data_IF_040099932029
#
_entry.id   IF_040099932029
#
_cell.length_a   1.000
_cell.length_b   1.000
_cell.length_c   1.000
_cell.angle_alpha   90.00
_cell.angle_beta   90.00
_cell.angle_gamma   90.00
#
_symmetry.space_group_name_H-M   'P 1'
#
loop_
_entity.id
_entity.type
_entity.pdbx_description
1 polymer ?
#
# COMPACT_ATOMS: atom_id res chain seq x y z
N UNK A 1 7.56 -6.27 13.96
CA UNK A 1 8.21 -6.05 12.30
C UNK A 1 8.73 -6.68 11.14
N UNK A 2 9.54 -7.20 11.39
CA UNK A 2 10.47 -8.31 10.85
C UNK A 2 9.84 -9.76 10.74
N UNK A 3 9.42 -10.46 11.74
CA UNK A 3 8.77 -11.51 12.04
C UNK A 3 7.59 -11.00 11.26
N UNK A 4 6.52 -10.34 11.26
CA UNK A 4 5.31 -10.09 10.94
C UNK A 4 5.45 -10.28 9.58
N UNK A 5 6.53 -9.16 9.33
CA UNK A 5 6.44 -8.96 7.48
C UNK A 5 6.35 -10.37 6.71
N UNK A 6 7.98 -11.23 7.22
CA UNK A 6 7.87 -12.39 6.98
C UNK A 6 6.58 -13.47 6.83
N UNK A 7 5.83 -13.49 8.37
CA UNK A 7 5.04 -14.15 8.10
C UNK A 7 3.47 -14.12 7.67
N UNK A 8 3.30 -12.32 7.29
CA UNK A 8 2.52 -12.03 6.42
C UNK A 8 1.87 -12.72 5.45
N UNK A 9 2.66 -13.20 4.10
CA UNK A 9 2.07 -13.17 3.24
C UNK A 9 1.63 -15.11 3.24
N UNK A 10 2.46 -15.73 4.55
CA UNK A 10 2.26 -17.18 5.07
C UNK A 10 0.72 -17.05 6.06
N UNK A 11 0.10 -15.96 5.99
CA UNK A 11 -0.79 -15.96 7.10
C UNK A 11 -2.22 -16.65 6.58
N UNK A 12 -2.71 -17.52 7.28
CA UNK A 12 -4.32 -17.85 6.35
C UNK A 12 -4.64 -18.81 6.09
N UNK A 13 -5.62 -19.62 6.13
CA UNK A 13 -5.47 -21.13 4.92
C UNK A 13 -5.36 -21.44 3.84
N UNK A 14 -5.22 -20.02 3.02
CA UNK A 14 -4.82 -20.12 1.88
C UNK A 14 -3.41 -19.37 1.02
N UNK A 15 -2.40 -19.47 2.22
CA UNK A 15 -1.58 -18.89 2.27
C UNK A 15 -0.37 -19.78 1.05
N UNK A 16 -0.38 -21.05 0.91
CA UNK A 16 0.08 -21.85 -0.12
C UNK A 16 -0.38 -21.54 -1.22
N UNK A 17 -1.74 -21.12 -1.42
CA UNK A 17 -2.21 -20.66 -2.88
C UNK A 17 -1.75 -19.41 -3.33
N UNK A 18 -1.55 -18.02 -2.49
CA UNK A 18 -0.99 -16.90 -2.62
C UNK A 18 0.54 -16.90 -2.70
N UNK A 19 1.22 -17.67 -2.61
CA UNK A 19 2.49 -17.79 -2.42
C UNK A 19 3.07 -18.44 -3.66
N UNK A 20 2.10 -19.40 -3.94
CA UNK A 20 2.76 -20.38 -4.98
C UNK A 20 2.29 -19.43 -6.73
N UNK A 21 0.77 -19.13 -6.42
CA UNK A 21 0.54 -18.09 -7.71
C UNK A 21 1.40 -16.64 -7.35
N UNK A 22 1.70 -15.91 -6.18
CA UNK A 22 2.38 -14.97 -6.64
C UNK A 22 4.27 -15.14 -6.97
N UNK A 23 4.59 -16.38 -6.70
CA UNK A 23 5.92 -17.13 -7.22
C UNK A 23 5.72 -17.19 -8.62
N UNK A 24 4.94 -17.80 -9.23
CA UNK A 24 4.70 -18.17 -10.43
C UNK A 24 4.51 -16.73 -11.48
N UNK A 25 3.54 -15.40 -10.80
CA UNK A 25 3.90 -14.47 -11.57
C UNK A 25 5.30 -14.17 -11.69
N UNK A 26 6.12 -13.89 -10.43
CA UNK A 26 7.53 -13.64 -10.50
C UNK A 26 8.27 -14.64 -11.07
N UNK A 27 7.88 -15.88 -11.37
CA UNK A 27 8.81 -16.59 -11.90
C UNK A 27 8.51 -16.46 -13.80
N UNK A 28 7.11 -16.05 -13.97
CA UNK A 28 7.26 -15.58 -15.17
C UNK A 28 7.24 -13.89 -15.09
N UNK A 29 8.06 -13.42 -14.64
CA UNK A 29 8.57 -11.64 -14.63
C UNK A 29 9.35 -11.42 -16.11
N UNK A 30 9.55 -12.18 -16.75
CA UNK A 30 10.71 -12.06 -17.85
C UNK A 30 9.55 -11.61 -18.66
N UNK A 31 7.91 -11.95 -18.67
CA UNK A 31 7.47 -10.71 -19.21
C UNK A 31 6.63 -9.75 -18.51
N UNK A 32 6.99 -8.79 -19.83
CA UNK A 32 5.85 -7.50 -18.96
C UNK A 32 4.66 -7.25 -18.22
N UNK A 33 3.94 -8.25 -18.91
CA UNK A 33 2.87 -8.11 -18.08
C UNK A 33 2.72 -8.75 -16.71
N UNK A 34 2.70 -9.93 -16.77
CA UNK A 34 3.64 -10.69 -15.04
C UNK A 34 4.03 -9.80 -14.22
N UNK A 35 5.71 -8.84 -14.90
CA UNK A 35 6.37 -8.14 -13.96
C UNK A 35 5.45 -7.04 -12.97
N UNK A 36 4.54 -5.91 -14.10
CA UNK A 36 4.15 -5.16 -13.71
C UNK A 36 2.45 -5.69 -13.21
N UNK A 37 2.18 -6.67 -13.36
CA UNK A 37 0.86 -7.41 -12.00
C UNK A 37 1.33 -7.79 -10.50
N UNK A 38 2.54 -8.32 -10.95
CA UNK A 38 3.77 -8.33 -9.11
C UNK A 38 3.84 -7.14 -8.59
N UNK A 39 4.36 -5.82 -9.34
CA UNK A 39 4.28 -4.79 -8.68
C UNK A 39 2.85 -4.07 -8.44
N UNK A 40 2.03 -4.33 -9.24
CA UNK A 40 0.78 -3.87 -8.54
C UNK A 40 0.06 -4.67 -7.34
N UNK A 41 0.71 -5.91 -7.62
CA UNK A 41 0.08 -6.77 -6.31
C UNK A 41 0.93 -6.20 -4.87
N UNK A 42 2.08 -5.67 -4.80
CA UNK A 42 2.94 -5.09 -3.87
C UNK A 42 2.22 -3.92 -3.18
N UNK A 43 1.76 -2.87 -4.58
CA UNK A 43 1.17 -1.86 -3.97
C UNK A 43 -0.40 -1.85 -3.21
N UNK A 44 -0.78 -3.12 -3.72
CA UNK A 44 -2.41 -2.91 -3.05
C UNK A 44 -1.60 -4.34 -1.61
N UNK A 45 -0.50 -4.74 -1.36
CA UNK A 45 0.22 -5.11 -0.17
C UNK A 45 0.21 -3.62 0.81
N UNK A 46 0.60 -3.00 0.14
CA UNK A 46 0.85 -1.83 1.37
C UNK A 46 -0.40 -0.56 1.29
N UNK A 47 -1.31 -1.10 0.23
CA UNK A 47 -2.91 -0.25 0.56
C UNK A 47 -2.81 -1.14 1.91
N UNK A 48 -3.70 -1.70 2.12
CA UNK A 48 -3.84 -2.81 2.64
C UNK A 48 -3.56 -2.28 4.01
N UNK A 49 -1.92 -2.68 4.46
CA UNK A 49 -1.09 -2.66 5.36
C UNK A 49 -1.55 -1.00 5.87
N UNK A 50 -1.24 0.11 5.35
CA UNK A 50 -1.19 1.45 5.62
C UNK A 50 -2.87 1.66 5.76
N UNK A 51 -3.89 0.73 5.72
CA UNK A 51 -5.38 0.49 6.48
C UNK A 51 -5.75 -0.02 7.80
N UNK A 52 -4.46 -0.55 7.95
CA UNK A 52 -4.27 -1.51 9.23
C UNK A 52 -4.72 -2.93 9.27
N UNK A 53 -4.77 -3.38 8.30
CA UNK A 53 -5.79 -4.64 7.65
C UNK A 53 -4.06 -5.61 7.39
N UNK A 54 -3.90 -5.77 8.48
CA UNK A 54 -2.39 -6.95 8.81
C UNK A 54 -3.06 -8.03 8.41
N UNK A 55 -3.79 -8.71 8.76
CA UNK A 55 -3.97 -10.30 9.15
C UNK A 55 -4.57 -10.42 7.82
N UNK A 56 -5.04 -9.72 6.66
CA UNK A 56 -6.01 -10.34 5.36
C UNK A 56 -5.00 -9.69 4.19
N UNK A 57 -3.11 -10.93 3.98
CA UNK A 57 -2.98 -10.70 2.63
C UNK A 57 -3.96 -10.11 1.64
N UNK A 58 -3.43 -9.49 0.42
CA UNK A 58 -4.36 -9.84 -1.03
C UNK A 58 -4.04 -10.87 -1.42
N UNK A 59 -5.13 -11.60 -2.08
CA UNK A 59 -6.14 -12.87 -2.25
C UNK A 59 -6.02 -12.43 -3.79
N UNK A 60 -4.96 -13.01 -4.90
CA UNK A 60 -5.06 -12.95 -6.23
C UNK A 60 -6.42 -13.28 -6.93
N UNK A 61 -7.60 -13.81 -6.69
CA UNK A 61 -9.02 -13.89 -6.65
C UNK A 61 -9.86 -12.97 -6.45
N UNK A 62 -9.58 -11.91 -5.62
CA UNK A 62 -10.46 -10.98 -5.21
C UNK A 62 -9.79 -9.71 -5.92
N UNK A 63 -8.48 -9.41 -6.97
CA UNK A 63 -8.16 -8.61 -7.49
C UNK A 63 -8.73 -8.60 -9.06
N UNK A 64 -8.96 -7.32 -9.20
CA UNK A 64 -8.82 -7.10 -10.90
C UNK A 64 -7.76 -7.01 -11.01
N UNK A 65 -7.26 -7.91 -11.71
CA UNK A 65 -5.68 -7.96 -12.68
C UNK A 65 -5.32 -6.75 -13.65
N UNK A 66 -6.43 -6.28 -14.18
CA UNK A 66 -6.31 -5.35 -15.39
C UNK A 66 -5.50 -3.97 -14.29
N UNK A 67 -6.53 -3.79 -13.22
CA UNK A 67 -6.67 -2.63 -12.65
C UNK A 67 -4.81 -2.26 -12.04
N UNK A 68 -4.28 -3.97 -11.22
CA UNK A 68 -3.97 -3.91 -10.36
C UNK A 68 -1.98 -4.13 -11.69
N UNK A 69 -2.34 -4.52 -12.79
CA UNK A 69 -1.34 -4.03 -13.75
C UNK A 69 -0.84 -2.89 -13.97
N UNK A 70 -2.10 -2.12 -14.67
CA UNK A 70 -2.02 -0.67 -14.37
C UNK A 70 -1.46 0.19 -13.33
N UNK A 71 -1.74 -0.22 -12.43
CA UNK A 71 -1.38 0.42 -10.81
C UNK A 71 0.57 0.05 -11.21
N UNK A 72 0.78 -0.92 -11.36
CA UNK A 72 1.99 -1.71 -11.45
C UNK A 72 2.98 -0.80 -12.69
N UNK A 73 2.23 -0.43 -14.09
CA UNK A 73 2.60 0.62 -14.74
C UNK A 73 3.17 1.90 -14.39
N UNK A 74 2.05 2.60 -13.85
CA UNK A 74 1.77 3.73 -13.21
C UNK A 74 3.37 3.69 -11.97
N UNK A 75 3.16 3.15 -11.15
CA UNK A 75 4.42 2.92 -10.20
C UNK A 75 5.76 2.74 -10.98
N UNK A 76 5.86 2.15 -12.17
CA UNK A 76 7.00 1.83 -12.71
C UNK A 76 7.60 3.60 -13.48
N UNK A 77 6.40 4.37 -14.18
CA UNK A 77 6.44 5.61 -14.08
C UNK A 77 7.43 6.75 -13.21
N UNK A 78 6.94 6.36 -11.82
CA UNK A 78 7.09 6.98 -10.29
C UNK A 78 9.06 6.67 -10.57
N UNK A 79 9.13 5.45 -10.71
CA UNK A 79 10.84 4.79 -9.75
C UNK A 79 11.13 4.88 -11.63
N UNK A 80 10.90 4.92 -12.75
CA UNK A 80 11.94 5.68 -13.67
C UNK A 80 12.12 6.74 -13.84
N UNK A 81 10.95 7.82 -13.16
CA UNK A 81 11.42 9.05 -12.98
C UNK A 81 12.48 9.31 -12.47
N UNK A 82 12.39 8.71 -11.48
CA UNK A 82 13.42 8.48 -9.74
C UNK A 82 15.05 8.25 -10.53
N UNK A 83 15.09 7.25 -11.58
CA UNK A 83 15.77 6.14 -12.58
C UNK A 83 16.95 7.55 -13.21
N UNK A 84 15.97 8.18 -13.60
CA UNK A 84 15.93 9.17 -15.04
C UNK A 84 16.98 10.48 -14.09
N UNK A 85 16.02 11.13 -13.06
CA UNK A 85 16.82 12.02 -12.43
C UNK A 85 18.39 11.41 -11.80
N UNK A 86 18.85 10.34 -11.32
CA UNK A 86 19.92 9.73 -10.93
C UNK A 86 20.82 9.79 -12.30
N UNK A 87 19.96 9.16 -13.71
CA UNK A 87 21.02 9.01 -14.56
C UNK A 87 21.44 10.66 -14.93
N UNK A 88 20.58 11.70 -14.98
CA UNK A 88 21.01 12.79 -15.06
C UNK A 88 22.00 13.51 -14.16
N UNK A 89 21.91 13.40 -13.29
CA UNK A 89 23.28 13.63 -12.04
C UNK A 89 24.68 12.82 -12.52
N UNK A 90 24.44 11.89 -12.58
CA UNK A 90 25.86 10.41 -13.64
C UNK A 90 26.13 11.40 -14.29
N UNK A 91 25.20 11.86 -15.13
CA UNK A 91 25.75 11.90 -16.79
C UNK A 91 26.97 13.06 -16.53
N UNK A 92 26.96 13.77 -15.57
CA UNK A 92 28.23 14.98 -15.30
C UNK A 92 29.57 14.26 -15.22
N UNK A 93 29.59 13.28 -14.72
CA UNK A 93 30.93 12.44 -13.67
C UNK A 93 31.36 11.51 -14.97
N UNK A 94 30.40 11.47 -15.64
CA UNK A 94 30.57 10.35 -17.24
C UNK A 94 30.96 10.85 -18.10
N UNK A 95 30.52 12.26 -18.27
CA UNK A 95 31.53 13.29 -19.27
C UNK A 95 32.56 13.80 -19.28
N UNK A 96 32.78 13.74 -17.71
CA UNK A 96 34.21 14.31 -17.43
C UNK A 96 35.49 12.81 -17.59
N UNK A 97 34.12 11.44 -17.45
CA UNK A 97 35.53 10.11 -17.61
C UNK A 97 35.67 10.09 -18.79
N UNK A 98 34.38 10.10 -19.82
CA UNK A 98 34.70 10.19 -21.29
C UNK A 98 35.98 11.22 -21.68
N UNK A 99 35.95 12.29 -21.43
CA UNK A 99 36.44 13.24 -22.31
C UNK A 99 38.10 13.15 -21.77
N UNK A 100 37.83 12.31 -20.34
CA UNK A 100 39.39 11.40 -19.46
C UNK A 100 39.79 10.72 -20.59
N UNK A 101 39.04 10.04 -21.04
CA UNK A 101 39.60 8.39 -21.86
C UNK A 101 40.31 9.13 -23.34
N UNK A 102 39.05 9.98 -23.98
CA UNK A 102 39.00 10.44 -25.30
C UNK A 102 40.65 10.88 -25.53
N UNK A 103 40.61 11.95 -24.36
CA UNK A 103 42.19 12.81 -24.65
C UNK A 103 43.21 12.22 -23.82
N UNK A 104 42.97 10.45 -23.60
CA UNK A 104 44.61 10.26 -22.87
C UNK A 104 45.11 10.72 -21.95
N UNK A 105 43.72 11.19 -20.96
CA UNK A 105 44.35 11.87 -19.77
C UNK A 105 43.35 11.19 -18.36
N UNK A 106 44.99 10.15 -17.92
CA UNK A 106 44.29 9.23 -16.85
C UNK A 106 44.16 9.83 -15.79
N UNK A 107 44.32 10.83 -15.29
CA UNK A 107 43.73 12.30 -14.31
C UNK A 107 42.43 12.28 -14.26
N UNK A 108 42.17 12.51 -15.02
CA UNK A 108 40.44 12.94 -15.93
C UNK A 108 39.50 11.44 -15.87
N UNK A 109 40.48 10.72 -16.31
CA UNK A 109 39.45 9.66 -16.62
C UNK A 109 39.18 9.14 -14.95
N UNK A 110 40.53 8.90 -14.11
CA UNK A 110 40.04 8.64 -12.85
C UNK A 110 39.57 9.57 -11.93
N UNK A 111 39.46 11.01 -12.15
CA UNK A 111 38.11 11.08 -10.98
C UNK A 111 36.93 11.23 -11.68
N UNK A 112 36.73 11.12 -13.24
CA UNK A 112 35.60 10.85 -13.36
C UNK A 112 34.77 9.80 -12.91
N UNK A 113 35.58 8.42 -12.82
CA UNK A 113 35.35 7.58 -11.55
C UNK A 113 34.94 7.63 -10.47
N UNK A 114 36.20 8.40 -9.98
CA UNK A 114 35.55 8.27 -8.36
C UNK A 114 34.67 9.32 -7.97
N UNK A 115 34.61 10.50 -8.65
CA UNK A 115 33.60 11.36 -8.39
C UNK A 115 31.93 10.83 -8.81
N UNK A 116 31.93 9.74 -10.05
CA UNK A 116 30.76 9.31 -10.03
C UNK A 116 30.72 8.05 -9.15
N UNK A 117 31.31 7.48 -8.71
CA UNK A 117 31.11 6.07 -7.66
C UNK A 117 30.60 6.89 -6.48
N UNK A 118 31.13 8.15 -6.07
CA UNK A 118 30.67 8.39 -4.83
C UNK A 118 29.46 9.38 -4.81
N UNK A 119 28.71 10.13 -6.80
CA UNK A 119 27.39 10.61 -6.90
C UNK A 119 26.55 9.42 -7.21
N UNK A 120 27.23 8.04 -7.41
CA UNK A 120 26.38 6.88 -8.09
C UNK A 120 26.04 6.34 -6.55
N UNK A 121 27.01 6.17 -5.59
CA UNK A 121 26.90 5.47 -4.02
C UNK A 121 25.82 6.59 -3.41
N UNK A 122 25.96 8.02 -3.53
CA UNK A 122 24.81 8.95 -2.91
C UNK A 122 24.19 9.06 -3.09
N UNK A 123 23.56 8.95 -4.37
CA UNK A 123 22.07 8.36 -5.52
C UNK A 123 21.89 7.19 -5.08
N UNK A 124 22.19 6.19 -4.70
CA UNK A 124 21.27 4.68 -4.91
C UNK A 124 21.30 4.89 -3.00
N UNK A 125 22.16 5.31 -2.18
CA UNK A 125 21.58 5.83 -0.87
C UNK A 125 20.35 6.67 -0.65
N UNK A 126 20.44 8.08 -1.64
CA UNK A 126 19.00 8.71 -1.82
C UNK A 126 18.14 8.00 -2.03
N UNK A 127 17.71 7.08 -3.12
CA UNK A 127 16.79 6.17 -3.78
C UNK A 127 16.55 5.22 -2.79
N UNK A 128 17.26 4.82 -2.12
CA UNK A 128 16.92 3.71 -0.96
C UNK A 128 15.71 4.35 0.14
N UNK A 129 15.94 5.56 0.34
CA UNK A 129 15.55 6.47 1.77
C UNK A 129 14.27 6.76 0.96
N UNK A 130 14.36 7.77 -0.21
CA UNK A 130 13.36 8.30 -0.96
C UNK A 130 12.21 7.30 -1.86
N UNK A 131 12.78 6.08 -2.46
CA UNK A 131 11.29 5.53 -3.02
C UNK A 131 10.71 4.76 -1.75
N UNK A 132 10.53 4.33 -0.72
CA UNK A 132 9.39 3.81 0.42
C UNK A 132 8.61 5.05 0.35
N UNK A 133 9.18 6.08 0.70
CA UNK A 133 8.17 7.36 1.00
C UNK A 133 7.52 7.88 -0.23
N UNK A 134 7.82 7.74 -1.43
CA UNK A 134 7.39 8.63 -2.80
C UNK A 134 6.34 7.18 -3.21
N UNK A 135 6.80 5.51 -2.66
CA UNK A 135 5.59 4.76 -3.13
C UNK A 135 4.30 5.06 -2.57
N UNK A 136 4.82 5.15 -1.13
CA UNK A 136 3.75 5.56 -0.14
C UNK A 136 2.75 6.99 -0.58
N UNK A 137 3.49 7.48 -0.69
CA UNK A 137 3.01 8.40 -0.66
C UNK A 137 2.06 8.44 -2.45
N UNK A 138 2.30 8.14 -3.39
CA UNK A 138 2.02 7.56 -4.71
C UNK A 138 0.68 6.22 -4.57
N UNK A 139 0.74 5.60 -3.37
CA UNK A 139 -0.29 4.74 -3.24
C UNK A 139 -1.68 5.02 -2.26
N UNK A 140 -1.26 6.56 -1.64
CA UNK A 140 -2.07 7.09 -0.81
C UNK A 140 -3.42 8.15 -1.83
N UNK A 141 -2.39 8.95 -2.65
CA UNK A 141 -3.35 9.74 -3.60
C UNK A 141 -3.49 8.88 -4.77
N UNK A 142 -3.31 7.83 -4.72
CA UNK A 142 -3.41 7.30 -6.15
C UNK A 142 -3.23 8.10 -7.41
N UNK A 143 -1.92 8.70 -7.60
CA UNK A 143 -0.98 9.32 -8.15
C UNK A 143 0.16 9.49 -8.52
N UNK A 144 0.63 9.38 -10.02
CA UNK A 144 2.26 8.96 -10.70
C UNK A 144 2.74 10.86 -9.74
N UNK A 145 2.14 12.23 -9.74
CA UNK A 145 2.24 12.80 -9.77
C UNK A 145 2.62 13.33 -8.44
N UNK A 146 2.14 12.56 -7.04
CA UNK A 146 1.98 12.40 -5.96
C UNK A 146 3.21 11.92 -5.34
N UNK A 147 3.71 11.07 -6.00
CA UNK A 147 5.07 9.98 -6.15
C UNK A 147 6.28 11.40 -5.74
N UNK A 148 5.80 12.21 -6.47
CA UNK A 148 7.18 13.09 -6.57
C UNK A 148 7.21 14.60 -5.60
N UNK A 149 5.75 14.49 -5.06
CA UNK A 149 5.77 15.27 -3.47
C UNK A 149 7.12 15.86 -2.91
N UNK A 150 7.76 16.75 -3.10
CA UNK A 150 9.05 17.34 -2.18
C UNK A 150 8.43 17.31 -1.07
N UNK A 151 7.67 17.97 -0.23
CA UNK A 151 6.96 18.08 0.95
C UNK A 151 6.82 16.92 1.65
N UNK A 152 6.10 16.29 1.36
CA UNK A 152 5.90 14.81 2.09
C UNK A 152 7.38 14.03 1.90
N UNK A 153 8.10 13.93 0.78
CA UNK A 153 9.40 13.84 0.75
C UNK A 153 10.41 13.87 1.95
N UNK A 154 10.49 15.31 1.68
CA UNK A 154 11.85 15.74 3.09
C UNK A 154 10.56 15.66 4.52
N UNK A 155 9.20 15.85 4.61
CA UNK A 155 9.44 16.07 5.74
C UNK A 155 9.03 14.43 6.58
N UNK A 156 8.89 13.08 5.55
CA UNK A 156 8.94 12.11 6.24
C UNK A 156 9.90 11.13 5.99
N UNK A 157 11.16 11.67 4.96
CA UNK A 157 12.26 10.51 4.42
C UNK A 157 12.78 10.61 5.82
N UNK A 158 13.27 11.97 6.66
CA UNK A 158 13.94 12.51 7.63
C UNK A 158 13.13 11.87 9.01
N UNK A 159 11.85 11.69 8.83
CA UNK A 159 11.30 11.31 10.56
C UNK A 159 12.37 9.69 10.75
N UNK A 160 12.23 9.36 12.14
CA UNK A 160 13.20 8.37 12.64
C UNK A 160 12.44 6.56 11.93
N UNK A 161 10.94 7.23 12.14
CA UNK A 161 10.29 5.94 12.47
C UNK A 161 10.44 5.44 11.03
N UNK A 162 10.26 6.25 10.06
CA UNK A 162 10.34 5.66 8.73
C UNK A 162 12.23 5.36 7.99
N UNK A 163 13.47 6.17 8.59
CA UNK A 163 14.22 5.48 8.76
C UNK A 163 14.68 3.96 9.10
N UNK A 164 14.19 3.99 10.61
CA UNK A 164 14.32 2.91 11.07
C UNK A 164 13.61 1.40 10.12
N UNK A 165 12.01 1.76 9.68
CA UNK A 165 11.52 1.09 8.40
C UNK A 165 12.41 0.67 6.96
N UNK A 166 13.04 1.65 7.00
CA UNK A 166 13.58 1.35 5.52
C UNK A 166 15.27 0.74 5.90
N UNK A 167 15.75 0.73 7.18
CA UNK A 167 16.80 0.04 7.85
C UNK A 167 16.49 -1.62 8.12
N UNK A 168 14.88 -1.90 8.56
CA UNK A 168 14.65 -2.77 8.89
C UNK A 168 14.22 -3.93 7.47
N UNK A 169 13.91 -2.98 6.66
CA UNK A 169 13.90 -3.35 5.10
C UNK A 169 14.54 -3.94 4.52
N UNK A 170 15.68 -3.31 4.96
CA UNK A 170 17.50 -3.78 4.15
C UNK A 170 17.60 -4.95 4.62
N UNK A 171 17.48 -5.09 6.30
CA UNK A 171 17.81 -6.39 7.24
C UNK A 171 16.67 -7.74 6.49
N UNK A 172 15.63 -7.50 5.87
CA UNK A 172 14.54 -8.39 5.38
C UNK A 172 15.30 -8.53 4.00
N UNK A 173 15.67 -7.80 3.36
CA UNK A 173 16.33 -8.12 1.78
C UNK A 173 17.68 -8.61 1.99
N UNK A 174 18.82 -8.48 2.76
CA UNK A 174 19.90 -9.33 3.06
C UNK A 174 19.36 -10.91 3.77
N UNK A 175 18.48 -11.02 4.38
CA UNK A 175 17.92 -12.16 4.94
C UNK A 175 17.39 -13.42 3.25
N UNK A 176 16.69 -12.52 2.57
CA UNK A 176 16.19 -12.98 1.51
C UNK A 176 17.27 -13.18 0.69
N UNK A 177 17.95 -12.37 -0.18
CA UNK A 177 19.33 -12.25 -0.58
C UNK A 177 19.94 -14.09 -0.35
N UNK A 178 20.36 -14.22 1.34
CA UNK A 178 21.18 -14.79 1.68
C UNK A 178 20.46 -16.33 1.11
N UNK A 179 19.00 -16.22 1.75
CA UNK A 179 18.49 -18.02 1.45
C UNK A 179 18.41 -18.12 -0.30
N UNK A 180 18.14 -16.97 -1.20
CA UNK A 180 18.13 -16.99 -2.72
C UNK A 180 19.50 -17.56 -3.13
N UNK A 181 20.38 -17.23 -2.57
CA UNK A 181 21.53 -17.23 -2.69
C UNK A 181 22.20 -19.36 -2.54
N UNK A 182 21.89 -19.54 -1.38
CA UNK A 182 21.67 -20.81 -0.98
C UNK A 182 21.00 -21.67 -1.96
N UNK A 183 19.54 -21.37 -1.79
CA UNK A 183 19.03 -22.15 -2.76
C UNK A 183 19.72 -22.40 -4.66
N UNK A 184 20.15 -20.93 -4.95
CA UNK A 184 20.62 -20.66 -6.84
C UNK A 184 21.94 -21.97 -6.64
N UNK A 185 22.76 -21.96 -5.51
CA UNK A 185 23.57 -23.31 -6.19
C UNK A 185 23.05 -24.34 -6.36
N UNK A 186 21.96 -24.88 -6.43
CA UNK A 186 21.04 -25.93 -7.13
C UNK A 186 20.35 -25.91 -7.96
N UNK A 187 19.96 -26.61 -9.13
CA UNK A 187 19.31 -26.06 -10.13
C UNK A 187 17.55 -26.17 -9.45
N UNK A 188 16.94 -26.90 -8.57
CA UNK A 188 16.07 -27.26 -8.29
C UNK A 188 15.97 -26.42 -7.24
N UNK A 189 16.29 -25.50 -5.93
CA UNK A 189 16.34 -24.72 -5.46
C UNK A 189 16.41 -23.37 -6.08
N UNK A 190 17.18 -23.12 -7.17
CA UNK A 190 16.85 -21.84 -8.42
C UNK A 190 15.20 -21.65 -8.77
N UNK A 191 14.43 -23.03 -8.87
CA UNK A 191 13.07 -22.79 -8.83
C UNK A 191 12.28 -22.16 -8.23
N UNK A 192 12.79 -22.51 -7.00
CA UNK A 192 12.29 -21.80 -5.43
C UNK A 192 12.55 -20.45 -5.19
N UNK A 193 13.53 -19.54 -5.73
CA UNK A 193 13.94 -18.36 -5.81
C UNK A 193 12.94 -17.34 -6.22
N UNK A 194 12.03 -17.51 -6.78
CA UNK A 194 11.14 -16.89 -7.03
C UNK A 194 9.83 -16.64 -5.97
N UNK A 195 9.50 -17.88 -5.34
CA UNK A 195 8.79 -17.79 -4.33
C UNK A 195 9.63 -17.41 -3.17
N UNK A 196 10.60 -17.23 -2.81
CA UNK A 196 10.82 -16.73 -1.76
C UNK A 196 11.09 -15.03 -1.81
N UNK A 197 11.22 -15.01 -3.53
CA UNK A 197 11.45 -13.47 -3.14
C UNK A 197 9.96 -12.92 -3.51
N UNK A 198 8.69 -13.34 -3.70
CA UNK A 198 8.05 -13.43 -3.31
C UNK A 198 7.25 -12.89 -1.86
N UNK A 199 7.53 -13.97 -1.20
CA UNK A 199 7.44 -13.69 0.24
C UNK A 199 8.21 -12.32 0.54
N UNK A 200 9.67 -12.63 0.69
CA UNK A 200 10.69 -11.54 0.93
C UNK A 200 10.04 -10.18 0.70
N UNK A 201 9.75 -9.67 -0.83
CA UNK A 201 9.21 -8.36 -1.44
C UNK A 201 8.12 -8.34 -1.09
N UNK A 202 7.05 -9.07 -0.56
CA UNK A 202 6.17 -8.69 0.36
C UNK A 202 6.32 -7.97 1.57
N UNK A 203 7.19 -8.73 2.27
CA UNK A 203 7.69 -8.45 3.65
C UNK A 203 8.38 -6.93 3.81
N UNK A 204 9.78 -6.37 2.56
CA UNK A 204 10.07 -5.45 2.65
C UNK A 204 8.80 -4.39 2.15
N UNK A 205 7.57 -4.30 1.96
CA UNK A 205 6.74 -3.36 0.99
C UNK A 205 5.28 -3.77 2.61
N UNK A 206 5.55 -4.50 3.19
CA UNK A 206 4.70 -4.29 5.01
C UNK A 206 5.89 -3.85 5.53
N UNK A 207 6.79 -3.39 5.21
CA UNK A 207 7.68 -2.94 6.53
C UNK A 207 7.65 -0.89 6.01
N UNK A 208 7.34 -0.82 4.66
CA UNK A 208 7.56 0.19 3.93
C UNK A 208 6.37 1.25 4.38
N UNK A 209 5.04 0.31 4.17
CA UNK A 209 3.41 0.83 4.29
C UNK A 209 2.93 1.24 6.32
N UNK A 210 4.21 0.04 7.39
CA UNK A 210 3.87 0.15 8.48
C UNK A 210 4.69 1.54 8.71
N UNK A 211 6.12 1.63 8.49
CA UNK A 211 6.84 2.92 9.09
C UNK A 211 6.40 4.17 7.90
N UNK A 212 5.74 4.05 6.91
CA UNK A 212 5.23 5.18 6.20
C UNK A 212 4.00 5.50 6.63
N UNK A 213 3.01 4.97 7.00
CA UNK A 213 1.94 5.09 7.96
C UNK A 213 2.37 5.93 9.08
N UNK A 214 2.84 5.16 10.13
CA UNK A 214 3.59 5.37 11.52
C UNK A 214 4.62 7.55 11.07
N UNK A 215 4.90 7.44 10.23
CA UNK A 215 5.51 8.25 10.01
C UNK A 215 4.96 9.52 10.02
N UNK A 216 3.95 9.37 8.80
CA UNK A 216 3.25 10.19 8.12
C UNK A 216 2.17 10.82 9.32
N UNK A 217 1.58 9.60 10.57
CA UNK A 217 0.47 10.17 11.27
C UNK A 217 1.35 10.75 12.52
N UNK A 218 2.63 10.95 12.54
CA UNK A 218 3.51 11.63 13.37
C UNK A 218 3.94 12.92 13.08
N UNK A 219 3.57 12.95 11.57
CA UNK A 219 4.00 14.85 10.76
C UNK A 219 2.97 15.11 10.81
N UNK A 220 1.61 14.50 10.58
CA UNK A 220 0.56 15.01 9.68
C UNK A 220 -0.62 14.98 11.14
N UNK A 221 -0.89 14.08 12.07
CA UNK A 221 -1.53 14.03 12.85
C UNK A 221 -3.15 12.98 12.38
N UNK A 222 -2.67 12.13 11.15
CA UNK A 222 -3.78 11.78 10.92
C UNK A 222 -3.05 10.71 10.06
N UNK A 223 -3.88 9.02 9.96
CA UNK A 223 -3.04 8.23 9.59
C UNK A 223 -3.98 8.52 7.42
N UNK A 224 -2.50 7.85 7.03
CA UNK A 224 -2.31 8.11 5.32
C UNK A 224 -3.42 7.76 4.58
N UNK A 225 -4.16 6.63 5.66
CA UNK A 225 -5.67 5.96 4.87
C UNK A 225 -6.98 5.60 6.00
N UNK A 226 -7.87 5.94 5.29
CA UNK A 226 -8.96 5.56 6.48
C UNK A 226 -9.16 3.99 6.84
N UNK A 227 -9.42 3.25 7.46
CA UNK A 227 -9.58 1.57 7.29
C UNK A 227 -11.05 1.87 6.75
N UNK A 228 -11.14 0.57 6.02
CA UNK A 228 -12.16 0.11 5.63
C UNK A 228 -13.56 -0.06 6.89
N UNK A 229 -14.73 0.77 6.03
CA UNK A 229 -15.94 0.66 7.20
C UNK A 229 -16.60 -1.33 7.08
N UNK A 230 -15.66 -1.80 8.19
CA UNK A 230 -16.22 -3.19 8.28
C UNK A 230 -14.96 -4.00 8.80
N UNK A 231 -13.58 -3.50 9.15
CA UNK A 231 -13.01 -3.90 9.47
C UNK A 231 -12.26 -3.43 10.52
N UNK A 232 -12.98 -2.53 11.35
CA UNK A 232 -12.25 -1.86 12.54
C UNK A 232 -13.08 -1.44 13.42
N UNK A 233 -14.70 -2.29 13.55
CA UNK A 233 -15.16 -2.10 14.95
C UNK A 233 -14.79 -2.93 15.74
N UNK A 234 -14.04 -3.51 16.27
CA UNK A 234 -14.02 -4.69 17.16
C UNK A 234 -13.12 -4.39 18.56
N UNK A 235 -12.31 -3.32 18.31
CA UNK A 235 -11.78 -3.32 19.60
C UNK A 235 -11.21 -2.28 21.06
N UNK A 236 -12.59 -1.55 20.26
CA UNK A 236 -12.79 -0.27 21.26
C UNK A 236 -14.04 1.04 21.80
N UNK A 237 -14.79 -0.45 22.37
CA UNK A 237 -15.82 -0.26 23.10
C UNK A 237 -16.24 -0.91 24.41
N UNK A 238 -14.93 -0.88 25.81
CA UNK A 238 -14.94 -2.18 26.19
C UNK A 238 -15.16 -0.66 27.85
N UNK A 239 -15.94 0.18 27.68
CA UNK A 239 -16.30 1.10 28.74
C UNK A 239 -17.70 1.23 29.49
N UNK A 240 -18.39 0.64 29.93
CA UNK A 240 -19.71 0.89 30.28
C UNK A 240 -20.49 -0.13 30.82
N UNK A 241 -19.94 -1.60 31.41
CA UNK A 241 -20.67 -2.67 32.47
C UNK A 241 -21.08 -1.68 33.75
N UNK A 242 -21.87 -1.27 33.70
CA UNK A 242 -23.11 -0.93 34.86
C UNK A 242 -23.37 -2.42 35.34
N UNK A 243 -22.60 -2.18 36.28
CA UNK A 243 -23.20 -3.87 37.75
C UNK A 243 -24.73 -3.39 38.07
N UNK A 244 -25.35 -4.54 38.01
CA UNK A 244 -26.21 -4.75 38.79
C UNK A 244 -26.63 -5.94 38.82
N UNK A 245 -26.18 -7.14 40.13
CA UNK A 245 -26.69 -8.19 40.09
C UNK A 245 -27.53 -7.82 41.19
N UNK A 246 -28.43 -8.76 40.84
CA UNK A 246 -29.64 -9.23 41.82
C UNK A 246 -30.22 -8.75 42.78
N UNK A 247 -31.90 -8.81 42.84
CA UNK A 247 -32.65 -9.42 43.97
C UNK A 247 -33.66 -10.20 43.42
N UNK A 248 -33.84 -11.23 44.33
CA UNK A 248 -35.18 -12.05 43.98
C UNK A 248 -36.50 -11.86 44.64
N UNK A 249 -37.31 -12.00 44.09
CA UNK A 249 -38.36 -12.80 45.22
C UNK A 249 -39.86 -12.39 44.77
N UNK A 250 -40.61 -13.21 44.71
CA UNK A 250 -42.34 -13.00 44.37
C UNK A 250 -43.15 -12.43 45.25
N UNK A 251 -44.60 -12.35 45.12
CA UNK A 251 -45.43 -12.41 46.17
C UNK A 251 -46.51 -10.93 45.47
N UNK A 252 -47.75 -11.50 45.22
CA UNK A 252 -48.79 -11.52 45.78
C UNK A 252 -49.16 -9.78 45.34
N UNK A 253 -50.65 -9.45 44.83
CA UNK A 253 -52.31 -10.15 44.75
C UNK A 253 -52.89 -8.99 44.17
N UNK A 254 -53.52 -9.66 43.76
CA UNK A 254 -55.07 -8.80 42.90
C UNK A 254 -55.38 -7.18 42.55
N UNK A 255 -56.08 -6.43 42.37
CA UNK A 255 -57.10 -6.61 41.87
C UNK A 255 -57.60 -5.52 40.91
N UNK A 256 -58.72 -5.53 39.75
CA UNK A 256 -59.55 -4.84 39.85
C UNK A 256 -59.81 -3.76 38.85
N UNK A 257 -60.53 -4.12 37.62
CA UNK A 257 -62.01 -3.29 37.25
C UNK A 257 -61.14 -2.52 35.85
N UNK A 258 -61.74 -2.43 34.34
CA UNK A 258 -63.07 -2.68 33.96
C UNK A 258 -63.30 -1.39 33.12
N UNK A 259 -64.01 -1.37 31.80
CA UNK A 259 -64.83 -0.71 31.06
C UNK A 259 -64.14 -0.20 29.83
N UNK A 260 -63.95 -0.23 28.77
CA UNK A 260 -65.01 0.28 27.94
C UNK A 260 -64.04 1.97 27.49
N UNK A 261 -64.57 2.03 26.30
CA UNK A 261 -65.59 2.30 25.02
C UNK A 261 -64.90 2.28 23.74
N UNK A 262 -65.77 1.78 23.39
CA UNK A 262 -65.87 1.58 21.40
C UNK A 262 -66.51 2.93 20.86
N UNK A 263 -65.72 3.50 19.75
CA UNK A 263 -66.40 4.74 18.57
C UNK A 263 -65.32 4.91 17.79
N UNK A 264 -65.67 4.81 16.55
CA UNK A 264 -66.27 5.01 15.66
C UNK A 264 -65.84 5.71 14.76
N UNK A 265 -66.27 5.63 13.34
CA UNK A 265 -66.33 6.76 12.08
C UNK A 265 -65.27 7.04 11.42
N UNK A 266 -65.76 6.10 10.35
CA UNK A 266 -65.28 5.95 8.58
C UNK A 266 -65.06 7.75 7.93
N UNK A 267 -64.24 8.01 6.49
CA UNK A 267 -64.56 8.48 5.15
C UNK A 267 -63.24 8.76 4.57
N UNK A 268 -62.58 8.37 3.65
CA UNK A 268 -63.29 8.42 2.33
C UNK A 268 -63.44 9.90 1.19
N UNK A 269 -62.83 9.52 0.12
CA UNK A 269 -63.03 10.63 -1.00
C UNK A 269 -61.98 11.82 -1.00
N UNK A 270 -61.37 12.14 -2.22
CA UNK A 270 -61.58 11.77 -3.76
C UNK A 270 -60.54 13.74 -4.17
N UNK A 271 -60.51 13.56 -5.54
CA UNK A 271 -60.13 14.46 -6.42
C UNK A 271 -59.15 14.68 -6.33
N UNK A 272 -57.80 14.37 -7.54
CA UNK A 272 -58.14 14.42 -8.99
C UNK A 272 -57.66 16.03 -9.58
N UNK A 273 -57.08 16.31 -10.90
CA UNK A 273 -56.44 17.06 -11.80
C UNK A 273 -55.13 16.81 -12.07
N UNK A 274 -54.50 16.57 -13.07
CA UNK A 274 -54.47 16.57 -14.52
C UNK A 274 -54.34 18.31 -14.94
N UNK A 275 -53.66 18.16 -16.06
CA UNK A 275 -52.92 19.70 -17.06
C UNK A 275 -51.28 19.39 -17.02
N UNK A 276 -50.77 19.14 -17.88
CA UNK A 276 -50.86 18.81 -19.20
C UNK A 276 -51.29 20.22 -20.15
N UNK A 277 -49.82 20.38 -21.21
CA UNK A 277 -49.79 21.45 -22.27
C UNK A 277 -48.56 22.46 -21.79
N UNK A 278 -47.63 22.47 -23.15
CA UNK A 278 -46.67 23.41 -24.18
C UNK A 278 -46.87 24.74 -23.77
N UNK A 279 -45.64 25.08 -24.28
CA UNK A 279 -45.32 26.00 -25.48
C UNK A 279 -43.94 26.73 -25.46
N UNK A 280 -43.31 26.46 -26.60
CA UNK A 280 -42.75 27.40 -27.77
C UNK A 280 -41.08 28.09 -26.49
N UNK A 281 -40.01 28.13 -27.48
CA UNK A 281 -39.84 28.46 -28.74
C UNK A 281 -39.50 30.00 -28.95
N UNK A 282 -38.55 30.60 -28.50
CA UNK A 282 -37.61 31.52 -29.56
C UNK A 282 -36.44 31.46 -29.32
N UNK A 283 -35.05 31.21 -29.89
CA UNK A 283 -34.96 32.23 -31.02
C UNK A 283 -33.85 33.42 -30.71
N UNK A 284 -32.62 33.25 -30.87
CA UNK A 284 -31.55 34.53 -31.08
C UNK A 284 -31.36 35.37 -30.57
N UNK A 285 -30.09 35.62 -30.07
CA UNK A 285 -29.27 36.55 -30.55
C UNK A 285 -27.48 36.35 -30.31
#
# INVERSE_FOLDING_TARGET
MIEDALRYQTQGDDWLKRVAIGGGVLFLGFLLVPLFTFQGYMLEVMRRVMRGETETPPAWGDLDLVETTVDGVRHTVVVLGYGLALLVVLAVPGVVMFVGIAGESGALAVLGVLVGGLVYLAGVLAMAAVLPVATGNFVKEDSIAAGFDLDVLRAVVTNRTMLMAVLMAFAVNIIVSAVSSVLGFTIVGYLLVPFVAFVGQSGIMYIWAEGFADAYEEEYGEPPLAPEAGFGAGTDATTGVRDESTDRVAGETDDDSATGWDDDSTSAWDDDSTGDWDDTGDDRY
#
